data_IF_318260313831
#
_entry.id   IF_318260313831
#
_cell.length_a   1.000
_cell.length_b   1.000
_cell.length_c   1.000
_cell.angle_alpha   90.00
_cell.angle_beta   90.00
_cell.angle_gamma   90.00
#
_symmetry.space_group_name_H-M   'P 1'
#
loop_
_entity.id
_entity.type
_entity.pdbx_description
1 polymer ?
#
# COMPACT_ATOMS: atom_id res chain seq x y z
N UNK A 1 7.39 2.66 11.00
CA UNK A 1 7.47 4.01 10.72
C UNK A 1 8.80 4.09 11.15
N UNK A 2 9.78 4.62 10.26
CA UNK A 2 11.45 4.45 10.46
C UNK A 2 11.78 5.96 11.45
N UNK A 3 13.03 5.84 11.63
CA UNK A 3 13.52 7.23 12.62
C UNK A 3 13.53 8.41 11.68
N UNK A 4 13.30 8.43 9.82
CA UNK A 4 12.95 9.40 9.17
C UNK A 4 11.55 9.47 8.69
N UNK A 5 10.14 8.82 9.57
CA UNK A 5 9.28 9.04 9.03
C UNK A 5 8.37 10.54 9.84
N UNK A 6 8.89 11.95 8.87
CA UNK A 6 8.21 13.27 8.91
C UNK A 6 6.70 12.91 9.31
N UNK A 7 6.45 13.56 10.50
CA UNK A 7 5.26 13.52 11.29
C UNK A 7 4.49 14.08 10.03
N UNK A 8 4.41 15.48 9.62
CA UNK A 8 3.51 16.20 8.58
C UNK A 8 3.21 15.75 7.23
N UNK A 9 4.33 14.26 6.71
CA UNK A 9 4.06 13.93 5.24
C UNK A 9 3.24 12.44 6.16
N UNK A 10 3.12 12.07 7.19
CA UNK A 10 2.18 11.08 7.63
C UNK A 10 0.97 11.58 8.09
N UNK A 11 0.84 12.55 8.26
CA UNK A 11 -0.71 13.39 8.47
C UNK A 11 -0.95 13.79 7.32
N UNK A 12 -0.32 14.39 5.88
CA UNK A 12 -0.72 15.07 4.89
C UNK A 12 -1.38 13.28 3.93
N UNK A 13 -0.67 12.25 4.40
CA UNK A 13 -1.11 11.04 3.87
C UNK A 13 -2.29 10.20 4.26
N UNK A 14 -2.42 10.46 5.86
CA UNK A 14 -3.35 10.05 6.29
C UNK A 14 -4.68 10.78 5.61
N UNK A 15 -4.75 11.95 5.54
CA UNK A 15 -5.81 12.74 5.40
C UNK A 15 -5.71 12.66 3.63
N UNK A 16 -5.26 12.03 2.71
CA UNK A 16 -5.40 11.82 1.47
C UNK A 16 -5.53 10.36 1.32
N UNK A 17 -5.26 9.31 2.00
CA UNK A 17 -6.02 8.27 2.05
C UNK A 17 -7.39 8.29 2.31
N UNK A 18 -7.70 9.05 3.49
CA UNK A 18 -9.09 8.97 4.06
C UNK A 18 -10.40 10.19 3.11
N UNK A 19 -9.39 10.75 2.29
CA UNK A 19 -10.17 11.79 1.52
C UNK A 19 -10.38 11.02 -0.36
N UNK A 20 -9.81 10.28 -0.39
CA UNK A 20 -9.67 8.86 -1.40
C UNK A 20 -11.31 7.99 -0.68
N UNK A 21 -11.13 8.04 0.10
CA UNK A 21 -12.41 6.63 0.93
C UNK A 21 -11.25 5.39 1.41
N UNK A 22 -9.85 5.34 1.32
CA UNK A 22 -9.85 4.18 1.21
C UNK A 22 -9.22 3.93 2.55
N UNK A 23 -9.55 2.40 2.72
CA UNK A 23 -9.64 1.49 4.32
C UNK A 23 -8.11 1.39 4.66
N UNK A 24 -7.70 2.08 5.70
CA UNK A 24 -6.45 1.91 6.61
C UNK A 24 -6.59 1.01 8.04
N UNK A 25 -5.99 0.25 7.69
CA UNK A 25 -5.75 -0.57 9.00
C UNK A 25 -3.94 -0.24 9.54
N UNK A 26 -3.79 -0.30 10.90
CA UNK A 26 -2.31 -0.74 11.72
C UNK A 26 -2.52 -1.48 12.19
N UNK A 27 -1.23 -2.49 13.18
CA UNK A 27 -1.48 -3.32 14.27
C UNK A 27 -0.39 -2.64 15.02
N UNK A 28 -0.27 -3.52 16.44
CA UNK A 28 0.80 -3.09 17.44
C UNK A 28 1.40 -4.88 17.19
N UNK A 29 2.93 -4.63 17.55
CA UNK A 29 3.79 -5.70 16.64
C UNK A 29 4.23 -6.25 18.23
N UNK A 30 5.40 -7.52 18.05
CA UNK A 30 6.21 -8.16 19.11
C UNK A 30 6.97 -7.52 19.40
N UNK A 31 7.51 -6.47 19.13
CA UNK A 31 8.63 -5.75 19.08
C UNK A 31 8.21 -4.17 19.64
N UNK A 32 7.44 -3.66 19.16
CA UNK A 32 7.33 -2.30 19.83
C UNK A 32 7.41 -2.53 21.06
N UNK A 33 7.17 -1.68 22.18
CA UNK A 33 7.31 -1.50 23.84
C UNK A 33 5.68 -1.91 24.16
N UNK A 34 5.69 -2.82 24.44
CA UNK A 34 4.83 -3.76 24.85
C UNK A 34 3.85 -3.22 26.07
N UNK A 35 4.58 -2.54 26.56
CA UNK A 35 4.19 -2.04 28.34
C UNK A 35 3.23 -0.92 28.07
N UNK A 36 4.02 0.54 27.30
CA UNK A 36 3.53 1.88 26.96
C UNK A 36 2.09 1.18 26.27
N UNK A 37 1.75 0.32 25.24
CA UNK A 37 0.62 -0.22 24.50
C UNK A 37 -0.36 -0.27 25.59
N UNK A 38 0.10 -1.60 26.15
CA UNK A 38 -0.67 -2.35 26.57
C UNK A 38 -1.23 -1.23 28.07
N UNK A 39 -0.54 -0.49 28.81
CA UNK A 39 -0.72 0.35 30.10
C UNK A 39 -1.77 1.08 29.95
N UNK A 40 -1.74 1.62 28.39
CA UNK A 40 -2.50 2.52 27.96
C UNK A 40 -4.28 1.87 27.02
N UNK A 41 -4.01 0.74 27.72
CA UNK A 41 -5.32 -0.35 27.08
C UNK A 41 -5.31 -0.56 25.82
N UNK A 42 -4.24 -0.73 24.81
CA UNK A 42 -4.57 -1.39 23.41
C UNK A 42 -3.88 -2.77 23.73
N UNK A 43 -4.46 -3.53 22.68
CA UNK A 43 -4.13 -5.01 22.51
C UNK A 43 -2.80 -5.31 22.07
N UNK A 44 -2.22 -5.67 22.52
CA UNK A 44 -0.31 -6.57 22.04
C UNK A 44 -0.82 -7.48 20.86
N UNK A 45 -0.20 -7.57 19.57
CA UNK A 45 -0.10 -8.38 18.46
C UNK A 45 -1.56 -7.92 18.01
N UNK A 46 -3.07 -6.93 17.58
CA UNK A 46 -4.17 -6.87 17.64
C UNK A 46 -3.87 -5.69 16.28
N UNK A 47 -4.60 -5.72 15.48
CA UNK A 47 -4.84 -5.16 14.59
C UNK A 47 -6.38 -3.86 14.76
N UNK A 48 -6.24 -3.05 14.37
CA UNK A 48 -7.26 -1.77 14.55
C UNK A 48 -7.46 -0.90 13.11
N UNK A 49 -8.61 -0.30 12.87
CA UNK A 49 -8.68 0.28 12.11
C UNK A 49 -8.23 1.66 12.06
N UNK A 50 -8.17 2.66 11.37
CA UNK A 50 -7.75 3.85 10.99
C UNK A 50 -8.88 4.59 10.73
N UNK A 51 -9.72 4.80 11.47
CA UNK A 51 -11.35 5.45 10.75
C UNK A 51 -11.42 7.15 10.51
N UNK A 52 -10.82 8.09 11.32
CA UNK A 52 -10.87 9.28 10.79
C UNK A 52 -9.65 10.16 11.29
N UNK A 53 -9.32 11.71 10.83
CA UNK A 53 -8.44 12.48 11.07
C UNK A 53 -9.25 13.90 11.48
N UNK A 54 -8.70 14.72 12.85
CA UNK A 54 -9.03 15.91 12.56
C UNK A 54 -7.98 16.30 13.37
N UNK A 55 -7.98 17.96 13.54
CA UNK A 55 -7.50 18.72 13.84
C UNK A 55 -8.28 19.37 15.37
N UNK A 56 -8.24 18.65 16.73
CA UNK A 56 -8.85 19.15 17.50
C UNK A 56 -8.11 20.21 18.89
N UNK A 57 -8.26 21.37 19.07
CA UNK A 57 -7.84 22.42 19.89
C UNK A 57 -6.26 22.42 19.89
N UNK A 58 -6.12 22.44 18.57
CA UNK A 58 -4.29 22.18 17.60
C UNK A 58 -3.53 21.30 17.82
N UNK A 59 -4.64 20.34 17.99
CA UNK A 59 -3.83 18.93 18.24
C UNK A 59 -4.26 17.61 17.11
N UNK A 60 -3.49 17.00 16.27
CA UNK A 60 -3.59 16.45 15.49
C UNK A 60 -4.07 15.08 15.85
N UNK A 61 -5.50 14.39 15.52
CA UNK A 61 -5.38 13.56 16.38
C UNK A 61 -6.44 12.29 15.36
N UNK A 62 -5.76 11.33 16.00
CA UNK A 62 -6.23 10.06 14.81
C UNK A 62 -7.17 8.93 15.29
N UNK A 63 -8.22 8.92 15.03
CA UNK A 63 -9.39 7.92 14.90
C UNK A 63 -9.04 6.63 14.83
N UNK A 64 -8.98 5.25 16.05
CA UNK A 64 -9.02 4.45 15.70
C UNK A 64 -9.76 3.30 16.37
N UNK A 65 -10.36 2.35 15.57
CA UNK A 65 -11.35 1.20 16.23
C UNK A 65 -11.05 -0.17 15.85
N UNK A 66 -11.22 -0.80 17.34
CA UNK A 66 -10.75 -2.37 17.60
C UNK A 66 -11.58 -3.13 17.38
N UNK A 67 -11.42 -4.54 17.36
CA UNK A 67 -12.67 -5.42 17.22
C UNK A 67 -12.95 -6.34 18.60
N UNK A 68 -11.88 -6.05 19.15
CA UNK A 68 -11.55 -6.18 20.57
C UNK A 68 -12.59 -5.61 21.64
N UNK A 69 -12.55 -5.88 22.85
CA UNK A 69 -13.33 -5.11 24.18
C UNK A 69 -11.84 -3.58 24.52
N UNK A 70 -10.94 -3.61 23.97
CA UNK A 70 -9.67 -3.27 24.18
C UNK A 70 -10.19 -2.11 23.38
N UNK A 71 -9.83 -0.70 24.80
CA UNK A 71 -9.81 0.69 23.63
C UNK A 71 -8.34 1.79 24.23
N UNK A 72 -7.79 2.72 23.74
CA UNK A 72 -7.19 3.47 24.28
C UNK A 72 -7.64 4.07 25.32
N UNK A 73 -6.76 4.54 26.53
CA UNK A 73 -7.45 4.80 27.64
C UNK A 73 -5.92 6.63 28.05
N UNK A 74 -5.08 6.41 27.05
CA UNK A 74 -4.41 7.47 26.71
C UNK A 74 -5.26 9.15 26.58
N UNK A 75 -4.14 10.21 26.64
CA UNK A 75 -4.96 11.42 26.14
C UNK A 75 -5.81 11.99 24.91
N UNK A 76 -6.98 11.91 24.92
CA UNK A 76 -8.56 12.36 23.67
C UNK A 76 -9.05 10.55 23.73
N UNK A 77 -8.62 9.89 24.60
CA UNK A 77 -9.69 8.60 24.88
C UNK A 77 -11.37 9.02 25.00
N UNK A 78 -11.77 9.73 26.32
CA UNK A 78 -12.81 10.24 26.58
C UNK A 78 -13.67 11.35 25.24
N UNK A 79 -12.99 11.82 24.42
CA UNK A 79 -12.90 12.80 23.16
C UNK A 79 -14.34 11.36 22.16
N UNK A 80 -15.34 12.15 22.25
CA UNK A 80 -16.30 11.38 21.12
C UNK A 80 -15.98 10.97 19.98
N UNK A 81 -16.37 9.98 19.52
CA UNK A 81 -15.64 9.38 18.07
C UNK A 81 -16.62 10.24 17.07
N UNK A 82 -18.00 10.30 17.28
CA UNK A 82 -18.81 10.75 16.19
C UNK A 82 -20.14 11.74 17.33
N UNK A 83 -20.36 12.92 16.23
CA UNK A 83 -21.01 13.60 17.34
C UNK A 83 -22.74 13.34 17.30
N UNK A 84 -23.93 13.77 18.05
CA UNK A 84 -24.71 13.18 18.02
C UNK A 84 -25.65 13.69 17.00
N UNK A 85 -25.50 13.97 15.80
CA UNK A 85 -26.00 14.35 14.59
C UNK A 85 -25.97 12.75 13.84
N UNK A 86 -24.95 12.80 13.70
CA UNK A 86 -24.05 11.88 13.25
C UNK A 86 -24.98 10.09 14.17
N UNK A 87 -24.47 9.84 15.06
CA UNK A 87 -25.33 8.73 15.31
C UNK A 87 -26.79 9.09 16.56
N UNK A 88 -27.44 9.58 15.93
CA UNK A 88 -29.33 10.15 15.67
C UNK A 88 -29.93 8.68 15.90
N UNK A 89 -29.76 8.37 14.00
CA UNK A 89 -30.70 7.18 13.82
C UNK A 89 -29.46 6.03 13.58
N UNK A 90 -28.57 5.94 14.68
CA UNK A 90 -27.91 4.46 15.31
C UNK A 90 -28.86 3.77 16.94
N UNK A 91 -28.60 2.35 16.05
CA UNK A 91 -29.14 1.41 17.62
C UNK A 91 -28.25 1.57 18.45
N UNK A 92 -28.86 1.67 19.62
CA UNK A 92 -28.34 1.67 21.27
C UNK A 92 -26.97 0.87 21.02
N UNK A 93 -27.56 -0.37 20.70
CA UNK A 93 -26.19 -1.56 20.75
C UNK A 93 -24.67 -0.87 19.64
N UNK A 94 -25.11 -0.38 18.58
CA UNK A 94 -23.95 0.78 17.91
C UNK A 94 -23.68 1.46 18.40
N UNK A 95 -23.84 2.23 19.42
CA UNK A 95 -23.80 3.67 19.81
C UNK A 95 -22.62 3.28 21.30
N UNK A 96 -23.28 1.84 21.68
CA UNK A 96 -22.38 1.29 23.08
C UNK A 96 -21.47 0.72 22.14
N UNK A 97 -21.26 -0.03 20.93
CA UNK A 97 -20.35 -0.72 20.41
C UNK A 97 -18.70 0.19 20.17
N UNK A 98 -19.88 1.50 19.71
CA UNK A 98 -18.62 2.24 19.17
C UNK A 98 -17.49 3.04 20.57
N UNK A 99 -18.77 3.49 21.21
CA UNK A 99 -18.32 4.08 22.82
C UNK A 99 -17.37 3.11 23.27
N UNK A 100 -17.48 1.45 23.36
CA UNK A 100 -16.35 0.84 23.81
C UNK A 100 -15.22 0.45 22.85
N UNK A 101 -15.40 0.60 21.80
CA UNK A 101 -14.27 0.22 20.99
C UNK A 101 -13.17 1.44 20.49
N UNK A 102 -13.55 2.82 19.75
CA UNK A 102 -13.36 3.61 18.85
C UNK A 102 -12.51 4.76 20.02
N UNK A 103 -11.78 5.08 19.43
CA UNK A 103 -10.93 6.25 20.71
C UNK A 103 -9.77 7.27 19.57
N UNK A 104 -10.20 8.23 20.14
CA UNK A 104 -8.69 9.08 19.52
C UNK A 104 -7.89 8.99 20.26
N UNK A 105 -6.87 9.32 19.52
CA UNK A 105 -5.62 9.64 19.85
C UNK A 105 -4.56 10.76 19.05
N UNK A 106 -3.41 11.04 19.44
CA UNK A 106 -2.57 12.23 19.07
C UNK A 106 -1.82 11.29 18.26
N UNK A 107 -1.64 11.91 16.99
CA UNK A 107 -0.64 11.04 15.84
C UNK A 107 0.77 10.59 16.41
N UNK A 108 1.19 11.36 17.49
CA UNK A 108 2.34 11.17 18.13
C UNK A 108 2.44 9.65 19.23
N UNK A 109 1.49 9.64 19.78
CA UNK A 109 1.44 8.52 20.67
C UNK A 109 1.13 7.21 19.29
N UNK A 110 0.37 7.75 18.24
CA UNK A 110 -0.21 6.80 17.41
C UNK A 110 1.10 6.11 16.53
N UNK A 111 2.11 7.17 16.59
CA UNK A 111 3.61 6.76 16.02
C UNK A 111 4.11 6.00 16.77
N UNK A 112 4.31 6.03 18.39
CA UNK A 112 4.64 5.16 18.91
C UNK A 112 3.65 3.54 19.19
N UNK A 113 2.79 3.87 18.98
CA UNK A 113 1.90 2.26 19.28
C UNK A 113 2.11 1.57 18.04
N UNK A 114 2.05 2.22 16.97
CA UNK A 114 1.84 1.15 15.70
C UNK A 114 2.93 2.07 14.54
N UNK A 115 3.92 0.78 14.24
CA UNK A 115 4.95 0.87 13.44
C UNK A 115 4.65 0.70 12.09
N UNK A 116 3.23 0.77 11.62
CA UNK A 116 2.88 0.56 9.90
C UNK A 116 1.60 1.25 10.17
N UNK A 117 1.22 1.58 8.74
CA UNK A 117 -0.21 1.03 7.98
C UNK A 117 -0.28 0.62 6.97
N UNK A 118 -1.38 -0.29 6.96
CA UNK A 118 -1.68 -0.64 5.72
C UNK A 118 -2.72 0.10 5.19
N UNK A 119 -2.39 0.37 4.04
CA UNK A 119 -3.79 0.51 2.89
C UNK A 119 -4.42 0.25 1.91
N UNK A 120 -5.94 0.03 2.26
CA UNK A 120 -6.64 -0.62 0.54
C UNK A 120 -6.98 0.49 -0.08
N UNK A 121 -6.15 0.44 -1.14
CA UNK A 121 -6.74 1.35 -1.95
C UNK A 121 -7.44 0.59 -3.25
N UNK A 122 -9.08 1.38 -3.23
CA UNK A 122 -10.15 0.83 -3.93
C UNK A 122 -9.30 2.01 -5.13
N UNK A 123 -9.96 1.34 -6.34
CA UNK A 123 -10.41 2.10 -7.84
C UNK A 123 -11.31 1.78 -8.33
N UNK A 124 -11.85 2.45 -7.86
CA UNK A 124 -13.73 2.52 -8.77
C UNK A 124 -13.30 2.77 -10.24
N UNK A 125 -14.10 1.68 -10.84
CA UNK A 125 -13.98 1.59 -12.13
C UNK A 125 -12.59 1.51 -12.53
N UNK A 126 -11.83 0.57 -12.07
CA UNK A 126 -10.49 0.06 -12.92
C UNK A 126 -11.13 -1.51 -12.67
N UNK A 127 -10.09 -2.31 -13.74
CA UNK A 127 -10.31 -3.22 -14.11
C UNK A 127 -9.10 -4.49 -14.00
N UNK A 128 -8.13 -5.38 -13.46
CA UNK A 128 -7.54 -6.26 -13.07
C UNK A 128 -7.56 -6.91 -14.16
N UNK A 129 -6.12 -6.78 -14.73
CA UNK A 129 -5.69 -7.99 -15.92
C UNK A 129 -4.36 -8.46 -15.04
N UNK A 130 -4.53 -10.01 -15.15
CA UNK A 130 -3.68 -11.01 -14.21
C UNK A 130 -2.75 -11.94 -15.24
N UNK A 131 -1.76 -11.73 -15.28
CA UNK A 131 -0.55 -13.06 -15.49
C UNK A 131 -0.92 -14.14 -14.93
N UNK A 132 -0.45 -15.27 -15.41
CA UNK A 132 -0.09 -16.36 -15.14
C UNK A 132 0.58 -16.45 -13.80
N UNK A 133 0.45 -17.87 -12.99
CA UNK A 133 1.56 -17.55 -12.25
C UNK A 133 3.07 -17.99 -12.48
N UNK A 134 3.96 -17.72 -12.48
CA UNK A 134 5.41 -17.46 -13.06
C UNK A 134 6.38 -17.76 -11.58
N UNK A 135 7.94 -17.73 -11.53
CA UNK A 135 8.69 -18.28 -10.97
C UNK A 135 10.24 -17.83 -11.69
N UNK A 136 10.81 -16.81 -10.76
CA UNK A 136 12.34 -16.80 -10.95
C UNK A 136 13.14 -17.55 -11.22
N UNK A 137 13.90 -17.90 -12.12
CA UNK A 137 14.76 -18.61 -12.39
C UNK A 137 16.24 -18.77 -11.01
N UNK A 138 16.61 -19.67 -10.46
CA UNK A 138 17.93 -19.43 -8.91
C UNK A 138 19.10 -18.59 -10.00
N UNK A 139 19.36 -18.64 -11.44
CA UNK A 139 20.28 -17.73 -11.81
C UNK A 139 20.19 -16.83 -12.52
N UNK A 140 18.79 -16.61 -12.49
CA UNK A 140 17.82 -15.34 -13.62
C UNK A 140 17.64 -14.45 -12.49
N UNK A 141 17.46 -13.32 -12.01
CA UNK A 141 16.73 -12.79 -11.61
C UNK A 141 15.13 -11.75 -12.12
N UNK A 142 15.56 -12.21 -13.76
CA UNK A 142 15.26 -10.91 -14.34
C UNK A 142 13.68 -12.05 -14.91
N UNK A 143 12.49 -11.02 -15.06
CA UNK A 143 11.12 -11.73 -16.17
C UNK A 143 10.42 -10.97 -16.20
N UNK A 144 10.04 -10.43 -18.27
CA UNK A 144 9.97 -9.52 -18.92
C UNK A 144 8.36 -9.93 -19.18
N UNK A 145 7.41 -9.03 -19.00
CA UNK A 145 6.25 -9.00 -19.46
C UNK A 145 5.38 -8.17 -20.26
N UNK A 146 5.27 -8.80 -21.76
CA UNK A 146 4.99 -7.53 -22.60
C UNK A 146 3.61 -7.09 -22.78
N UNK A 147 3.86 -5.81 -22.74
CA UNK A 147 2.49 -5.50 -23.16
C UNK A 147 1.81 -4.68 -24.29
N UNK A 148 0.90 -4.63 -24.67
CA UNK A 148 0.23 -4.07 -25.89
C UNK A 148 -0.70 -3.23 -25.37
N UNK A 149 -0.61 -1.92 -25.69
CA UNK A 149 -1.47 -0.71 -25.33
C UNK A 149 -1.94 -0.44 -26.79
N UNK A 150 -3.10 -0.36 -27.21
CA UNK A 150 -4.03 -0.14 -28.16
C UNK A 150 -4.83 1.43 -28.09
N UNK A 151 -4.87 1.54 -27.06
CA UNK A 151 -5.58 3.50 -26.81
C UNK A 151 -4.73 3.87 -25.51
N UNK A 152 -4.23 4.98 -25.70
CA UNK A 152 -3.80 5.81 -24.94
C UNK A 152 -4.57 5.85 -23.30
N UNK A 153 -3.73 4.99 -22.13
CA UNK A 153 -4.49 4.83 -20.99
C UNK A 153 -3.31 4.91 -19.89
N UNK A 154 -4.00 5.36 -18.59
CA UNK A 154 -3.09 5.08 -17.53
C UNK A 154 -2.94 3.51 -17.10
N UNK A 155 -2.15 2.99 -16.34
CA UNK A 155 -1.67 1.49 -16.29
C UNK A 155 -1.20 1.53 -14.86
N UNK A 156 -1.11 0.94 -13.62
CA UNK A 156 -0.66 0.47 -12.66
C UNK A 156 -0.31 -0.66 -12.84
N UNK A 157 1.23 -1.22 -12.53
CA UNK A 157 1.60 -2.83 -12.38
C UNK A 157 2.05 -2.75 -10.71
N UNK A 158 1.40 -3.96 -9.94
CA UNK A 158 1.47 -5.08 -9.33
C UNK A 158 2.18 -6.06 -8.82
N UNK A 159 3.30 -6.45 -9.02
CA UNK A 159 3.83 -7.72 -8.32
C UNK A 159 3.83 -8.23 -6.55
N UNK A 160 3.15 -9.21 -7.07
CA UNK A 160 2.47 -10.03 -5.07
C UNK A 160 3.27 -11.37 -5.45
N UNK A 161 3.92 -11.39 -4.31
CA UNK A 161 4.14 -12.60 -3.77
C UNK A 161 3.20 -13.21 -3.35
N UNK A 162 3.49 -14.57 -4.13
CA UNK A 162 2.03 -15.85 -3.14
C UNK A 162 3.13 -16.70 -2.10
N UNK A 163 3.67 -15.81 -1.26
CA UNK A 163 4.08 -16.30 0.02
C UNK A 163 4.56 -15.64 1.36
N UNK A 164 4.59 -16.38 2.38
CA UNK A 164 4.33 -15.86 4.00
C UNK A 164 5.61 -15.23 4.22
N UNK A 165 6.73 -14.90 3.64
CA UNK A 165 8.28 -14.74 4.44
C UNK A 165 9.09 -13.56 3.08
N UNK A 166 9.20 -12.33 3.88
CA UNK A 166 9.87 -11.03 3.42
C UNK A 166 11.44 -11.14 2.81
N UNK A 167 11.49 -11.15 1.24
CA UNK A 167 12.61 -10.22 1.14
C UNK A 167 11.75 -8.67 0.31
N UNK A 168 12.75 -8.04 0.27
CA UNK A 168 13.15 -6.42 -0.57
C UNK A 168 13.11 -6.61 -1.84
N UNK A 169 12.23 -5.85 -2.60
CA UNK A 169 11.84 -5.98 -4.38
C UNK A 169 12.58 -4.96 -5.30
N UNK A 170 11.78 -4.93 -6.48
CA UNK A 170 12.10 -3.67 -7.28
C UNK A 170 11.32 -4.11 -8.90
N UNK A 171 10.59 -3.44 -9.20
CA UNK A 171 10.06 -3.62 -10.12
C UNK A 171 10.11 -2.19 -11.33
N UNK A 172 10.93 -2.32 -12.46
CA UNK A 172 11.13 -1.40 -13.50
C UNK A 172 10.45 -1.62 -14.53
N UNK A 173 9.90 -0.19 -15.04
CA UNK A 173 9.56 0.27 -16.34
C UNK A 173 10.34 0.47 -17.13
N UNK A 174 10.17 0.20 -18.63
CA UNK A 174 11.07 0.46 -18.97
C UNK A 174 10.65 0.60 -20.71
N UNK A 175 10.15 2.06 -21.28
CA UNK A 175 9.45 2.10 -22.40
C UNK A 175 10.69 1.93 -23.65
N UNK A 176 10.82 1.76 -24.60
CA UNK A 176 11.93 1.38 -25.94
C UNK A 176 12.10 2.70 -26.27
N UNK A 177 10.46 3.48 -26.44
CA UNK A 177 10.95 4.81 -27.18
C UNK A 177 11.30 6.52 -26.44
N UNK A 178 11.62 6.06 -25.15
CA UNK A 178 12.37 7.76 -24.36
C UNK A 178 12.64 7.51 -23.37
N UNK A 179 11.62 6.66 -22.22
CA UNK A 179 12.31 6.70 -20.83
C UNK A 179 11.94 5.47 -20.01
N UNK A 180 13.01 5.17 -19.14
CA UNK A 180 13.15 4.11 -18.49
C UNK A 180 12.57 4.61 -16.78
N UNK A 181 11.51 4.25 -16.07
CA UNK A 181 10.83 4.84 -15.01
C UNK A 181 11.40 3.89 -13.75
N UNK A 182 11.92 3.93 -12.77
CA UNK A 182 12.56 2.86 -11.72
C UNK A 182 11.72 2.96 -10.89
N UNK A 183 10.83 2.28 -9.97
CA UNK A 183 10.93 2.33 -8.24
C UNK A 183 11.20 1.09 -7.37
N UNK A 184 11.55 1.71 -6.06
CA UNK A 184 11.77 0.44 -5.19
C UNK A 184 10.61 0.92 -4.39
N UNK A 185 10.60 -0.75 -4.12
CA UNK A 185 9.79 -1.17 -2.47
C UNK A 185 10.09 -2.08 -1.95
N UNK A 186 9.99 -2.49 -0.75
CA UNK A 186 10.28 -3.15 0.25
C UNK A 186 9.19 -3.99 0.79
N UNK A 187 8.15 -4.50 -0.19
CA UNK A 187 6.88 -5.08 0.73
C UNK A 187 6.81 -6.51 0.28
N UNK A 188 5.59 -6.99 0.68
CA UNK A 188 5.20 -8.57 0.09
C UNK A 188 4.42 -8.22 -1.28
N UNK A 189 3.81 -7.01 -1.95
CA UNK A 189 3.25 -6.14 -2.83
C UNK A 189 4.75 -5.09 -3.49
N UNK A 190 5.07 -4.91 -4.64
CA UNK A 190 5.21 -3.94 -5.18
C UNK A 190 4.27 -3.20 -6.28
N UNK A 191 3.71 -1.92 -6.22
CA UNK A 191 3.15 -1.66 -6.59
C UNK A 191 3.85 -0.10 -7.16
N UNK A 192 3.42 -0.08 -8.46
CA UNK A 192 3.76 1.04 -9.67
C UNK A 192 3.08 2.52 -9.25
N UNK A 193 3.56 3.83 -9.26
CA UNK A 193 3.00 4.69 -9.77
C UNK A 193 2.05 4.70 -10.76
N UNK A 194 0.70 5.33 -11.37
CA UNK A 194 0.35 5.36 -12.46
C UNK A 194 0.93 5.69 -13.56
N UNK A 195 0.94 5.11 -14.78
CA UNK A 195 1.67 5.70 -15.53
C UNK A 195 0.89 5.76 -16.60
N UNK A 196 1.14 6.68 -17.94
CA UNK A 196 0.71 7.52 -19.05
C UNK A 196 0.91 6.84 -20.55
N UNK A 197 0.57 5.71 -21.17
CA UNK A 197 1.08 5.19 -21.85
C UNK A 197 0.36 5.43 -22.75
N UNK A 198 0.83 5.76 -23.80
CA UNK A 198 0.41 6.02 -25.66
C UNK A 198 -0.02 4.63 -25.96
N UNK A 199 -0.39 4.35 -27.25
CA UNK A 199 -1.04 3.48 -28.10
C UNK A 199 0.90 2.82 -28.48
N UNK A 200 0.97 1.39 -28.41
CA UNK A 200 2.45 0.84 -28.53
C UNK A 200 2.79 -0.10 -27.84
N UNK A 201 4.01 -0.90 -27.74
CA UNK A 201 4.46 -2.17 -27.22
C UNK A 201 5.56 -1.96 -25.94
N UNK A 202 4.92 -2.21 -24.79
CA UNK A 202 5.60 -1.76 -23.68
C UNK A 202 6.48 -3.49 -23.28
N UNK A 203 7.73 -3.28 -22.51
CA UNK A 203 7.90 -4.10 -21.48
C UNK A 203 8.73 -3.74 -20.59
N UNK A 204 7.82 -4.82 -19.58
CA UNK A 204 7.55 -4.86 -18.03
C UNK A 204 8.89 -5.22 -17.29
N UNK A 205 9.99 -5.08 -17.13
CA UNK A 205 11.31 -6.06 -16.75
C UNK A 205 11.40 -6.01 -15.25
N UNK A 206 10.69 -7.14 -14.58
CA UNK A 206 10.92 -7.13 -13.35
C UNK A 206 12.03 -8.03 -12.55
N UNK A 207 12.69 -6.91 -11.47
CA UNK A 207 14.26 -7.64 -11.26
C UNK A 207 14.22 -8.12 -9.66
N UNK A 208 14.30 -9.77 -9.15
CA UNK A 208 14.35 -9.50 -7.87
C UNK A 208 15.72 -10.30 -7.55
N UNK A 209 16.57 -9.05 -6.66
CA UNK A 209 17.78 -9.18 -6.83
C UNK A 209 17.53 -10.08 -5.41
N UNK A 210 16.89 -10.63 -5.03
CA UNK A 210 17.54 -12.10 -4.09
C UNK A 210 16.13 -12.88 -3.94
N UNK A 211 16.95 -13.60 -4.78
CA UNK A 211 15.94 -15.08 -4.96
C UNK A 211 17.37 -16.14 -3.68
N UNK A 212 16.24 -16.52 -2.59
CA UNK A 212 16.44 -17.27 -1.53
C UNK A 212 16.16 -18.42 -2.19
N UNK A 213 14.87 -18.43 -2.30
CA UNK A 213 14.33 -20.19 -2.84
C UNK A 213 13.59 -19.59 -4.17
N UNK A 214 12.75 -20.44 -5.15
CA UNK A 214 11.51 -20.68 -6.31
C UNK A 214 10.35 -20.35 -5.40
N UNK A 215 9.93 -19.84 -5.85
CA UNK A 215 8.64 -18.85 -4.81
C UNK A 215 7.52 -18.22 -6.69
N UNK A 216 6.33 -18.88 -6.69
CA UNK A 216 4.97 -18.40 -7.36
C UNK A 216 4.70 -16.50 -7.20
N UNK A 217 4.70 -16.49 -8.31
CA UNK A 217 4.48 -14.83 -8.42
C UNK A 217 3.28 -14.71 -9.24
N UNK A 218 2.77 -13.80 -8.96
CA UNK A 218 1.39 -13.03 -10.52
C UNK A 218 1.69 -11.56 -10.04
N UNK A 219 1.73 -11.08 -11.46
CA UNK A 219 1.26 -9.70 -11.83
C UNK A 219 0.18 -9.47 -12.40
N UNK A 220 0.28 -8.21 -11.35
CA UNK A 220 -1.50 -7.46 -11.65
C UNK A 220 -1.48 -6.44 -12.56
N UNK A 221 -1.68 -6.46 -13.55
CA UNK A 221 -1.93 -4.53 -13.72
C UNK A 221 -3.36 -4.23 -13.93
N UNK A 222 -3.45 -3.29 -13.40
CA UNK A 222 -5.03 -2.55 -12.97
C UNK A 222 -4.95 -1.51 -13.89
N UNK A 223 -6.09 -1.22 -15.14
CA UNK A 223 -6.15 -0.31 -16.04
C UNK A 223 -8.05 0.11 -15.38
N UNK A 224 -8.27 1.43 -16.37
CA UNK A 224 -9.57 2.07 -16.95
C UNK A 224 -10.81 1.59 -18.07
N UNK A 225 -12.03 0.86 -17.78
CA UNK A 225 -12.74 -0.25 -18.52
C UNK A 225 -12.69 0.19 -19.76
N UNK A 226 -12.22 0.98 -20.58
CA UNK A 226 -12.33 1.51 -21.87
C UNK A 226 -11.09 1.24 -22.28
N UNK A 227 -9.70 0.87 -21.93
CA UNK A 227 -8.45 0.65 -22.07
C UNK A 227 -8.47 -0.51 -22.66
N UNK A 228 -7.64 -0.25 -24.08
CA UNK A 228 -7.50 -1.71 -24.50
C UNK A 228 -5.76 -2.29 -24.07
N UNK A 229 -5.60 -2.81 -23.56
CA UNK A 229 -4.39 -3.24 -22.69
C UNK A 229 -4.20 -4.92 -23.42
N UNK A 230 -3.44 -5.25 -23.82
CA UNK A 230 -3.23 -6.98 -24.00
C UNK A 230 -1.48 -7.23 -23.04
N UNK A 231 -2.46 -7.87 -22.11
CA UNK A 231 -0.88 -8.74 -21.40
C UNK A 231 -0.44 -10.04 -22.29
N UNK A 232 0.69 -10.10 -22.68
CA UNK A 232 1.47 -11.25 -23.07
C UNK A 232 2.11 -12.02 -22.06
N UNK A 233 2.79 -13.07 -22.60
CA UNK A 233 3.68 -14.35 -21.53
C UNK A 233 4.32 -13.63 -21.25
N UNK A 234 4.96 -14.14 -19.85
CA UNK A 234 5.87 -13.68 -19.22
C UNK A 234 7.12 -14.31 -19.80
N UNK A 235 8.29 -13.98 -19.97
CA UNK A 235 9.33 -14.20 -20.87
C UNK A 235 10.36 -14.39 -19.93
N UNK A 236 11.02 -15.70 -19.97
CA UNK A 236 12.54 -15.62 -19.12
C UNK A 236 13.91 -15.24 -20.23
N UNK A 237 14.53 -14.23 -19.65
CA UNK A 237 15.63 -13.55 -20.64
C UNK A 237 16.94 -14.10 -19.90
N UNK A 238 17.92 -14.81 -20.46
CA UNK A 238 18.82 -15.44 -20.57
C UNK A 238 19.72 -14.96 -19.38
N UNK A 239 20.11 -13.56 -19.98
CA UNK A 239 21.14 -13.03 -19.60
C UNK A 239 20.36 -11.37 -19.31
N UNK A 240 21.15 -10.85 -18.56
CA UNK A 240 20.94 -9.14 -18.02
C UNK A 240 20.62 -8.42 -19.08
N UNK A 241 18.78 -7.97 -19.28
CA UNK A 241 19.11 -6.44 -20.27
C UNK A 241 19.62 -5.85 -19.11
N UNK A 242 20.92 -5.45 -20.42
CA UNK A 242 21.02 -3.77 -19.96
C UNK A 242 20.90 -2.88 -20.57
N UNK A 243 19.60 -2.18 -20.18
CA UNK A 243 19.20 -1.11 -20.45
C UNK A 243 20.46 0.41 -20.64
N UNK A 244 20.83 0.11 -21.87
CA UNK A 244 21.87 1.67 -22.05
C UNK A 244 20.19 2.41 -22.08
N UNK A 245 21.51 3.55 -20.60
CA UNK A 245 20.33 4.74 -20.95
C UNK A 245 21.22 5.78 -22.65
N UNK A 246 20.57 5.85 -23.25
CA UNK A 246 20.56 6.37 -24.30
C UNK A 246 20.36 8.06 -24.01
N UNK A 247 21.51 8.72 -24.20
CA UNK A 247 21.58 10.27 -24.50
C UNK A 247 21.21 9.88 -25.84
N UNK A 248 20.38 10.75 -26.24
CA UNK A 248 19.65 11.05 -27.86
C UNK A 248 21.16 12.00 -27.74
N UNK A 249 22.04 12.05 -28.54
CA UNK A 249 22.89 13.15 -29.30
C UNK A 249 21.72 13.54 -30.23
N UNK A 250 21.41 14.38 -30.10
CA UNK A 250 21.16 15.20 -31.33
C UNK A 250 21.97 15.42 -32.47
N UNK A 251 21.72 14.59 -34.00
CA UNK A 251 22.23 15.27 -35.00
C UNK A 251 20.63 15.95 -35.42
#
# INVERSE_FOLDING_TARGET
MNKETNLEMLWEKLKEFQSLGYLMVTSTLPYVETKYVSQNGLGTHHAYSVLETCVHEGHRLVLIGGTNGLKWKGKWSELPPYNDDVTEKWSEWMKKAVKKRFAWMEIDDFCLCFPYIKVCKYRENWHELRTGRFQFGPSCPQEVLRLSIKTKCTIIIELLENCVKYPSRYVTLSDWSTSTKRRKAQYRAVETDPFELADGVYFVVITNKYITLPKPYVIYTTIPPKSKCILGNVWKIPEPIELKSGVVESE
#
